data_IF_306545468683
#
_entry.id   IF_306545468683
#
_cell.length_a   1.000
_cell.length_b   1.000
_cell.length_c   1.000
_cell.angle_alpha   90.00
_cell.angle_beta   90.00
_cell.angle_gamma   90.00
#
_symmetry.space_group_name_H-M   'P 1'
#
loop_
_entity.id
_entity.type
_entity.pdbx_description
1 polymer ?
#
# COMPACT_ATOMS: atom_id res chain seq x y z
N UNK A 1 10.59 -32.85 -20.65
CA UNK A 1 10.64 -31.51 -19.65
C UNK A 1 9.01 -30.92 -20.18
N UNK A 2 8.14 -30.66 -19.56
CA UNK A 2 7.65 -29.13 -19.64
C UNK A 2 8.03 -28.49 -18.64
N UNK A 3 8.96 -27.14 -18.92
CA UNK A 3 9.31 -26.48 -18.52
C UNK A 3 8.08 -25.68 -17.87
N UNK A 4 8.45 -25.28 -16.57
CA UNK A 4 6.97 -24.87 -16.06
C UNK A 4 7.46 -23.57 -15.89
N UNK A 5 6.07 -22.77 -16.32
CA UNK A 5 6.40 -20.92 -16.41
C UNK A 5 7.30 -20.56 -15.55
N UNK A 6 8.04 -19.67 -15.69
CA UNK A 6 8.48 -18.88 -13.73
C UNK A 6 7.03 -17.88 -13.71
N UNK A 7 7.72 -17.70 -11.97
CA UNK A 7 6.48 -17.05 -11.43
C UNK A 7 6.00 -15.65 -11.96
N UNK A 8 7.23 -15.11 -12.66
CA UNK A 8 7.24 -13.98 -13.69
C UNK A 8 6.75 -14.47 -14.85
N UNK A 9 6.22 -15.48 -15.61
CA UNK A 9 5.60 -15.56 -17.13
C UNK A 9 4.18 -15.61 -16.78
N UNK A 10 4.01 -16.34 -15.74
CA UNK A 10 2.77 -17.12 -14.85
C UNK A 10 1.84 -15.40 -15.05
N UNK A 11 3.20 -14.34 -13.99
CA UNK A 11 2.38 -13.07 -13.70
C UNK A 11 2.32 -12.15 -14.45
N UNK A 12 3.30 -11.73 -15.56
CA UNK A 12 3.12 -11.28 -16.60
C UNK A 12 1.85 -11.59 -17.64
N UNK A 13 1.19 -12.66 -17.57
CA UNK A 13 0.02 -13.28 -18.55
C UNK A 13 -1.10 -12.84 -17.33
N UNK A 14 -1.06 -12.68 -16.41
CA UNK A 14 -1.89 -11.98 -15.18
C UNK A 14 -2.12 -10.35 -15.75
N UNK A 15 -1.14 -9.89 -15.31
CA UNK A 15 -1.20 -8.48 -15.57
C UNK A 15 -1.47 -7.62 -17.49
N UNK A 16 -1.29 -8.68 -18.36
CA UNK A 16 -1.53 -8.11 -19.35
C UNK A 16 -3.00 -8.86 -20.01
N UNK A 17 -3.53 -9.93 -19.46
CA UNK A 17 -4.60 -10.19 -19.69
C UNK A 17 -6.04 -9.42 -18.90
N UNK A 18 -5.40 -8.99 -17.73
CA UNK A 18 -6.55 -8.03 -16.66
C UNK A 18 -6.92 -7.08 -17.62
N UNK A 19 -8.19 -6.56 -17.38
CA UNK A 19 -8.74 -5.12 -18.40
C UNK A 19 -8.01 -4.24 -17.77
N UNK A 20 -7.29 -3.64 -16.87
CA UNK A 20 -6.84 -2.55 -16.75
C UNK A 20 -5.52 -2.40 -17.23
N UNK A 21 -4.61 -3.38 -17.37
CA UNK A 21 -3.44 -3.70 -18.25
C UNK A 21 -2.59 -2.34 -18.82
N UNK A 22 -3.76 -2.00 -19.67
CA UNK A 22 -3.87 -0.45 -20.31
C UNK A 22 -3.73 0.75 -19.81
N UNK A 23 -3.87 0.50 -18.41
CA UNK A 23 -3.69 1.93 -17.58
C UNK A 23 -2.64 1.79 -16.61
N UNK A 24 -1.74 0.72 -16.55
CA UNK A 24 -0.44 0.40 -15.69
C UNK A 24 0.08 1.08 -16.28
N UNK A 25 1.17 1.88 -15.72
CA UNK A 25 2.43 2.81 -16.57
C UNK A 25 3.34 1.16 -16.37
N UNK A 26 4.00 0.97 -17.63
CA UNK A 26 5.28 0.74 -18.33
C UNK A 26 6.00 0.68 -16.84
N UNK A 27 6.54 1.40 -16.15
CA UNK A 27 7.52 1.48 -14.69
C UNK A 27 6.45 0.66 -13.47
N UNK A 28 5.15 0.74 -13.24
CA UNK A 28 5.13 -0.27 -12.46
C UNK A 28 5.25 -1.19 -12.86
N UNK A 29 4.66 -1.82 -13.79
CA UNK A 29 4.89 -2.96 -14.66
C UNK A 29 5.88 -3.95 -14.68
N UNK A 30 7.10 -2.91 -14.67
CA UNK A 30 8.65 -3.31 -14.40
C UNK A 30 9.05 -3.24 -13.39
N UNK A 31 8.17 -2.72 -11.86
CA UNK A 31 8.65 -2.56 -10.69
C UNK A 31 8.14 -3.80 -10.33
N UNK A 32 6.52 -4.43 -10.64
CA UNK A 32 6.11 -5.81 -10.26
C UNK A 32 6.53 -6.96 -10.82
N UNK A 33 6.87 -6.45 -11.90
CA UNK A 33 8.07 -7.42 -12.82
C UNK A 33 9.20 -8.22 -12.35
N UNK A 34 9.60 -6.90 -12.03
CA UNK A 34 11.63 -6.68 -11.66
C UNK A 34 11.79 -6.76 -10.23
N UNK A 35 10.79 -6.49 -9.63
CA UNK A 35 11.04 -6.47 -7.98
C UNK A 35 11.07 -7.77 -6.91
N UNK A 36 12.13 -7.85 -6.18
CA UNK A 36 12.12 -9.04 -5.36
C UNK A 36 10.80 -9.18 -4.63
N UNK A 37 9.82 -8.27 -4.63
CA UNK A 37 8.89 -7.90 -3.74
C UNK A 37 7.17 -8.31 -3.95
N UNK A 38 7.18 -9.30 -2.85
CA UNK A 38 5.64 -9.67 -2.71
C UNK A 38 4.35 -9.16 -2.83
N UNK A 39 4.82 -8.07 -3.48
CA UNK A 39 3.26 -6.76 -3.33
C UNK A 39 2.52 -7.14 -4.51
N UNK A 40 3.13 -7.84 -5.51
CA UNK A 40 2.22 -7.93 -6.58
C UNK A 40 0.66 -8.38 -6.82
N UNK A 41 0.01 -9.60 -5.45
CA UNK A 41 -1.11 -9.64 -5.20
C UNK A 41 -2.01 -8.57 -4.75
N UNK A 42 -1.59 -7.66 -3.21
CA UNK A 42 -1.75 -6.45 -3.03
C UNK A 42 -2.53 -5.43 -3.99
N UNK A 43 -1.34 -4.96 -5.25
CA UNK A 43 -1.83 -4.20 -5.66
C UNK A 43 -2.59 -4.15 -6.92
N UNK A 44 -2.87 -5.81 -7.33
CA UNK A 44 -3.89 -6.23 -8.22
C UNK A 44 -4.94 -6.10 -7.42
N UNK A 45 -5.37 -6.73 -5.69
CA UNK A 45 -6.27 -6.38 -5.26
C UNK A 45 -6.55 -5.35 -5.13
N UNK A 46 -6.11 -3.86 -4.90
CA UNK A 46 -6.19 -2.50 -4.53
C UNK A 46 -6.76 -1.89 -5.67
N UNK A 47 -6.05 -2.38 -7.17
CA UNK A 47 -6.58 -2.35 -8.01
C UNK A 47 -8.17 -2.36 -8.68
N UNK A 48 -8.57 -3.79 -8.20
CA UNK A 48 -10.01 -4.20 -8.28
C UNK A 48 -10.61 -3.78 -7.89
N UNK A 49 -10.27 -3.32 -6.09
CA UNK A 49 -11.10 -2.64 -5.41
C UNK A 49 -11.86 -1.26 -5.95
N UNK A 50 -10.91 -0.62 -6.43
CA UNK A 50 -10.52 0.87 -6.85
C UNK A 50 -11.75 0.61 -8.21
N UNK A 51 -11.44 -0.43 -9.16
CA UNK A 51 -12.22 -0.21 -10.19
C UNK A 51 -13.61 -0.78 -9.87
N UNK A 52 -14.07 -0.96 -8.79
CA UNK A 52 -15.21 -1.71 -8.49
C UNK A 52 -15.62 -3.31 -8.25
N UNK A 53 -14.44 -4.10 -8.94
CA UNK A 53 -14.31 -5.19 -9.69
C UNK A 53 -14.54 -5.95 -8.05
N UNK A 54 -13.98 -6.08 -7.30
CA UNK A 54 -14.07 -6.96 -6.34
C UNK A 54 -14.78 -6.03 -5.29
N UNK A 55 -15.72 -6.65 -4.11
CA UNK A 55 -16.20 -5.77 -3.48
C UNK A 55 -14.88 -6.04 -2.13
N UNK A 56 -14.54 -4.88 -1.38
CA UNK A 56 -13.58 -4.74 0.23
C UNK A 56 -14.62 -5.83 0.79
N UNK A 57 -13.64 -6.36 1.59
CA UNK A 57 -13.44 -7.82 2.77
C UNK A 57 -13.48 -6.98 4.06
N UNK A 58 -14.16 -7.53 5.21
CA UNK A 58 -13.91 -6.91 6.30
C UNK A 58 -12.75 -7.12 7.15
N UNK A 59 -11.84 -8.09 6.66
CA UNK A 59 -10.58 -8.19 6.75
C UNK A 59 -9.56 -7.05 6.01
N UNK A 60 -10.00 -6.25 5.03
CA UNK A 60 -9.53 -5.43 3.55
C UNK A 60 -10.10 -4.27 4.70
N UNK A 61 -11.18 -4.26 5.32
CA UNK A 61 -11.74 -2.97 6.22
C UNK A 61 -10.63 -2.70 7.06
N UNK A 62 -10.20 -3.79 7.73
CA UNK A 62 -8.76 -3.13 8.60
C UNK A 62 -7.65 -2.24 8.38
N UNK A 63 -7.65 -1.41 8.69
CA UNK A 63 -6.44 -0.59 8.03
C UNK A 63 -6.55 0.23 6.82
N UNK A 64 -7.09 1.42 6.52
CA UNK A 64 -6.91 2.32 5.21
C UNK A 64 -7.56 2.27 4.09
N UNK A 65 -7.55 0.87 3.52
CA UNK A 65 -8.00 0.69 2.33
C UNK A 65 -9.43 1.49 2.42
N UNK A 66 -10.34 1.69 3.04
CA UNK A 66 -11.60 2.04 2.89
C UNK A 66 -12.60 2.57 3.76
N UNK A 67 -11.81 4.04 4.64
CA UNK A 67 -12.77 4.86 4.64
C UNK A 67 -11.73 6.19 5.12
N UNK A 68 -11.80 6.54 3.79
CA UNK A 68 -12.55 7.77 3.54
C UNK A 68 -11.55 8.13 2.16
N UNK A 69 -12.40 7.96 0.84
CA UNK A 69 -12.13 8.10 -0.45
C UNK A 69 -11.80 9.67 -0.65
N UNK A 70 -12.15 10.84 0.01
CA UNK A 70 -11.66 12.30 0.69
C UNK A 70 -10.19 12.43 0.85
N UNK A 71 -9.92 11.44 1.44
CA UNK A 71 -8.20 11.65 1.95
C UNK A 71 -7.42 10.83 0.90
N UNK A 72 -7.60 10.27 0.13
CA UNK A 72 -6.69 9.89 -1.11
C UNK A 72 -6.03 10.90 -1.60
N UNK A 73 -6.33 11.99 -1.65
CA UNK A 73 -5.70 13.11 -2.15
C UNK A 73 -4.61 13.62 -1.50
N UNK A 74 -3.19 13.05 -1.93
CA UNK A 74 -2.02 14.24 -1.11
C UNK A 74 -1.98 15.43 -0.86
N UNK A 75 -1.12 15.93 -0.71
CA UNK A 75 -1.03 17.07 0.09
C UNK A 75 0.66 17.71 -0.37
N UNK A 76 0.47 18.61 -0.53
CA UNK A 76 2.40 19.40 -0.76
C UNK A 76 2.20 19.28 -2.24
N UNK A 77 3.69 19.17 -2.68
CA UNK A 77 4.59 18.20 -3.94
C UNK A 77 3.39 17.48 -4.54
N UNK A 78 2.95 16.33 -3.63
CA UNK A 78 2.09 15.27 -4.36
C UNK A 78 0.80 15.96 -5.17
N UNK A 79 0.27 17.08 -4.80
CA UNK A 79 -0.98 17.70 -5.84
C UNK A 79 -1.34 17.04 -6.77
N UNK A 80 -2.40 16.81 -6.74
CA UNK A 80 -3.31 15.90 -8.32
C UNK A 80 -2.92 14.92 -8.56
N UNK A 81 -2.62 14.05 -7.07
CA UNK A 81 -2.19 12.45 -7.39
C UNK A 81 -2.95 11.64 -6.36
N UNK A 82 -3.23 10.84 -6.50
CA UNK A 82 -4.30 9.74 -5.33
C UNK A 82 -3.38 8.93 -4.90
N UNK A 83 -3.15 8.27 -3.53
CA UNK A 83 -2.72 7.32 -3.30
C UNK A 83 -3.96 6.69 -2.02
N UNK A 84 -3.08 5.05 -2.42
CA UNK A 84 -4.31 4.91 -1.38
C UNK A 84 -3.08 3.28 -0.69
N UNK A 85 -3.64 3.22 0.73
CA UNK A 85 -2.61 2.35 1.73
C UNK A 85 -2.72 0.78 1.23
N UNK A 86 -1.72 0.21 1.50
CA UNK A 86 -1.80 -1.34 1.11
C UNK A 86 -0.89 -2.28 2.30
N UNK A 87 -1.51 -3.05 2.78
CA UNK A 87 -0.74 -3.76 3.86
C UNK A 87 0.24 -4.80 3.13
N UNK A 88 1.41 -5.00 3.55
CA UNK A 88 1.91 -6.39 3.35
C UNK A 88 1.88 -7.34 5.15
N UNK A 89 1.86 -8.67 4.61
CA UNK A 89 1.70 -9.94 5.33
C UNK A 89 1.80 -9.36 6.92
N UNK A 90 0.87 -9.32 8.21
CA UNK A 90 0.84 -8.42 8.71
C UNK A 90 1.16 -8.79 10.02
N UNK A 91 1.95 -9.21 10.54
CA UNK A 91 2.75 -9.35 11.77
C UNK A 91 3.37 -8.83 12.03
N UNK A 92 4.97 -7.72 11.48
CA UNK A 92 5.78 -7.01 12.16
C UNK A 92 5.31 -5.15 12.41
N UNK A 93 4.46 -5.06 11.09
CA UNK A 93 3.55 -3.86 11.38
C UNK A 93 2.77 -4.13 12.64
N UNK A 94 1.82 -5.14 12.94
CA UNK A 94 1.18 -4.88 13.53
C UNK A 94 2.04 -5.01 15.06
N UNK A 95 2.86 -5.95 15.67
CA UNK A 95 3.40 -5.85 16.22
C UNK A 95 4.34 -4.62 16.27
N UNK A 96 4.82 -3.35 15.86
CA UNK A 96 5.22 -2.16 16.06
C UNK A 96 4.51 -1.47 15.86
N UNK A 97 3.22 -1.28 15.98
CA UNK A 97 2.11 -0.21 16.19
C UNK A 97 1.64 -0.68 17.82
N UNK A 98 1.50 -2.13 17.72
CA UNK A 98 1.06 -2.46 19.28
C UNK A 98 2.22 -1.96 20.00
N UNK A 99 3.26 -2.19 19.85
CA UNK A 99 4.58 -1.85 20.59
C UNK A 99 4.92 -0.61 21.03
N UNK A 100 4.76 0.70 19.89
CA UNK A 100 4.42 1.86 19.80
C UNK A 100 3.36 2.45 20.80
N UNK A 101 2.63 1.63 21.10
CA UNK A 101 0.91 2.36 21.51
C UNK A 101 1.26 1.82 22.87
N UNK A 102 1.78 0.80 23.32
CA UNK A 102 2.13 0.35 24.86
C UNK A 102 3.33 0.84 24.88
N UNK A 103 4.22 1.11 24.45
CA UNK A 103 6.22 1.46 25.15
C UNK A 103 6.08 2.63 25.10
N UNK A 104 5.92 3.43 24.03
CA UNK A 104 6.10 4.61 23.01
C UNK A 104 7.30 4.23 21.85
N UNK A 105 7.69 2.79 22.06
CA UNK A 105 9.00 2.42 21.24
C UNK A 105 8.49 1.50 20.02
N UNK A 106 8.36 1.56 18.71
CA UNK A 106 7.58 0.78 17.68
C UNK A 106 9.33 -0.66 17.59
N UNK A 107 10.50 -0.61 18.41
CA UNK A 107 10.82 -2.00 18.22
C UNK A 107 10.86 -2.81 19.55
N UNK A 108 9.86 -2.77 20.27
CA UNK A 108 9.78 -3.26 21.77
C UNK A 108 9.09 -4.70 21.10
N UNK A 109 8.43 -4.88 20.88
CA UNK A 109 8.53 -6.47 20.11
C UNK A 109 8.97 -6.83 18.46
N UNK A 110 9.65 -7.81 18.45
CA UNK A 110 10.28 -8.48 17.44
C UNK A 110 9.47 -9.70 16.98
N UNK A 111 8.63 -10.03 18.17
CA UNK A 111 7.46 -11.31 17.94
C UNK A 111 6.13 -11.52 18.03
N UNK A 112 5.53 -11.99 18.31
CA UNK A 112 4.29 -12.34 18.56
C UNK A 112 4.38 -12.81 20.31
N UNK A 113 5.26 -13.58 20.45
CA UNK A 113 6.00 -14.10 22.09
C UNK A 113 6.34 -13.05 23.05
N UNK A 114 6.74 -12.04 22.60
CA UNK A 114 7.79 -10.43 22.73
C UNK A 114 6.05 -10.29 23.46
N UNK A 115 5.18 -9.62 22.50
CA UNK A 115 3.89 -9.73 22.68
C UNK A 115 3.16 -9.74 23.96
N UNK A 116 2.90 -11.42 23.88
CA UNK A 116 2.31 -12.20 24.91
C UNK A 116 3.14 -12.26 26.06
N UNK A 117 4.48 -11.65 25.95
CA UNK A 117 5.22 -12.17 27.50
C UNK A 117 4.66 -10.42 28.19
N UNK A 118 5.31 -9.64 27.20
CA UNK A 118 4.60 -7.96 27.59
C UNK A 118 3.23 -7.91 28.28
N UNK A 119 2.28 -8.76 27.56
CA UNK A 119 0.70 -8.56 28.07
C UNK A 119 0.66 -9.00 28.97
N UNK A 120 1.40 -10.35 29.81
CA UNK A 120 1.56 -10.33 30.96
C UNK A 120 1.97 -10.22 32.09
N UNK A 121 3.13 -9.66 32.11
CA UNK A 121 3.92 -9.08 33.00
C UNK A 121 3.19 -8.22 33.24
N UNK A 122 2.69 -7.14 32.82
CA UNK A 122 2.06 -5.30 32.58
C UNK A 122 0.21 -5.75 32.77
N UNK A 123 0.17 -7.15 32.67
CA UNK A 123 -1.26 -6.94 33.12
C UNK A 123 -2.54 -6.34 31.80
N UNK A 124 -2.21 -6.27 30.60
CA UNK A 124 -2.24 -5.85 29.70
C UNK A 124 -3.73 -6.34 29.12
N UNK A 125 -4.88 -6.02 28.61
CA UNK A 125 -6.03 -6.68 27.75
C UNK A 125 -5.83 -6.36 26.72
N UNK A 126 -6.59 -7.71 26.05
CA UNK A 126 -6.12 -7.67 24.63
C UNK A 126 -7.36 -6.39 23.74
N UNK A 127 -8.07 -6.06 24.62
CA UNK A 127 -9.11 -4.63 24.08
C UNK A 127 -7.92 -3.23 24.82
N UNK A 128 -7.07 -3.31 25.33
CA UNK A 128 -6.89 -1.99 25.45
C UNK A 128 -5.18 -2.18 23.80
N UNK A 129 -5.03 -3.25 23.32
CA UNK A 129 -4.51 -3.35 22.46
C UNK A 129 -4.97 -3.03 21.15
N UNK A 130 -6.53 -3.33 21.05
CA UNK A 130 -7.28 -2.48 19.79
C UNK A 130 -7.49 -1.66 19.68
N UNK A 131 -7.82 -0.88 21.10
CA UNK A 131 -8.11 0.59 21.51
C UNK A 131 -6.95 1.74 20.94
N UNK A 132 -5.59 0.99 21.26
CA UNK A 132 -4.23 1.69 21.01
C UNK A 132 -4.19 1.47 19.37
N UNK A 133 -4.35 0.25 18.75
CA UNK A 133 -4.36 0.40 16.93
C UNK A 133 -5.53 1.33 16.71
N UNK A 134 -6.65 0.99 16.98
CA UNK A 134 -7.79 2.11 16.76
C UNK A 134 -6.97 3.53 17.15
N UNK A 135 -7.09 3.85 17.79
CA UNK A 135 -6.36 5.54 18.65
C UNK A 135 -5.45 5.48 17.33
N UNK A 136 -4.25 4.85 17.21
CA UNK A 136 -2.92 5.26 16.03
C UNK A 136 -3.33 5.48 14.94
N UNK A 137 -4.60 4.60 14.15
CA UNK A 137 -4.99 4.75 13.03
C UNK A 137 -5.80 6.14 12.84
N UNK A 138 -6.55 6.83 13.87
CA UNK A 138 -7.28 8.07 13.83
C UNK A 138 -6.15 9.43 14.04
N UNK A 139 -4.63 8.93 14.63
CA UNK A 139 -3.78 9.97 14.73
C UNK A 139 -3.03 10.07 13.55
N UNK A 140 -3.49 9.31 12.57
CA UNK A 140 -2.42 9.30 11.13
C UNK A 140 -1.55 8.80 11.03
N UNK A 141 -0.54 8.37 11.76
CA UNK A 141 0.90 8.06 11.98
C UNK A 141 0.69 6.72 11.17
N UNK A 142 1.49 7.01 9.45
CA UNK A 142 1.78 6.23 8.74
C UNK A 142 1.15 4.76 8.72
N UNK A 143 0.75 4.30 7.43
CA UNK A 143 0.61 2.76 7.46
C UNK A 143 0.74 2.63 6.01
N UNK A 144 1.87 2.51 5.76
CA UNK A 144 3.20 0.95 4.87
C UNK A 144 2.84 2.10 3.34
N UNK A 145 3.41 0.94 2.52
CA UNK A 145 3.22 1.31 1.31
C UNK A 145 2.21 1.71 0.56
N UNK A 146 2.10 2.72 -0.46
CA UNK A 146 1.04 3.18 -1.24
C UNK A 146 1.31 2.59 -2.94
N UNK A 147 0.20 2.87 -3.27
CA UNK A 147 -0.35 2.50 -4.71
C UNK A 147 -0.19 4.03 -5.23
N UNK A 148 -0.17 4.38 -5.88
CA UNK A 148 0.20 6.51 -6.50
C UNK A 148 -0.94 5.83 -7.54
N UNK A 149 -1.28 6.63 -7.62
CA UNK A 149 -2.66 6.94 -9.22
C UNK A 149 -3.03 8.64 -9.30
N UNK A 150 -3.57 8.46 -10.53
CA UNK A 150 -4.47 10.01 -11.39
C UNK A 150 -5.45 9.52 -11.93
N UNK A 151 -6.68 10.18 -11.19
CA UNK A 151 -8.04 10.09 -11.84
C UNK A 151 -8.15 10.97 -12.93
N UNK A 152 -9.06 10.97 -14.39
CA UNK A 152 -9.14 11.70 -15.05
C UNK A 152 -10.87 11.25 -15.27
N UNK A 153 -11.68 12.34 -15.80
CA UNK A 153 -13.19 12.41 -16.22
C UNK A 153 -13.53 11.03 -16.79
N UNK A 154 -12.87 10.17 -17.18
CA UNK A 154 -12.96 8.99 -18.07
C UNK A 154 -12.56 7.29 -17.56
N UNK A 155 -11.30 7.79 -16.34
CA UNK A 155 -10.65 5.97 -16.24
C UNK A 155 -9.29 6.71 -15.05
N UNK A 156 -9.31 5.81 -14.14
CA UNK A 156 -8.21 6.08 -13.56
C UNK A 156 -6.50 5.46 -13.80
N UNK A 157 -5.87 5.90 -13.82
CA UNK A 157 -4.22 5.58 -14.33
C UNK A 157 -2.91 5.13 -12.87
N UNK A 158 -2.89 4.00 -12.94
CA UNK A 158 -1.67 3.34 -11.75
C UNK A 158 -0.51 3.58 -12.20
N UNK A 159 0.34 4.35 -11.44
CA UNK A 159 1.26 5.27 -12.21
C UNK A 159 2.66 4.42 -11.41
N UNK A 160 2.87 4.05 -10.02
CA UNK A 160 3.54 3.55 -9.27
C UNK A 160 3.60 3.03 -7.80
N UNK A 161 3.77 2.17 -7.17
CA UNK A 161 4.21 2.18 -5.90
C UNK A 161 5.28 2.53 -4.68
N UNK A 162 5.04 3.65 -4.01
CA UNK A 162 5.89 4.07 -2.49
C UNK A 162 5.92 3.86 -1.76
N UNK A 163 7.42 3.53 -0.92
CA UNK A 163 6.91 3.94 0.36
C UNK A 163 6.45 5.11 0.58
N UNK A 164 6.10 5.33 2.21
CA UNK A 164 5.30 6.43 2.58
C UNK A 164 6.95 7.41 2.32
N UNK A 165 6.11 8.68 2.03
CA UNK A 165 7.32 9.69 1.91
C UNK A 165 7.04 10.98 2.99
N UNK A 166 7.78 11.47 3.10
CA UNK A 166 7.72 12.75 4.20
C UNK A 166 7.04 13.97 3.32
N UNK A 167 6.33 14.55 3.59
CA UNK A 167 5.95 15.87 3.21
C UNK A 167 6.81 16.98 3.34
N UNK A 168 6.90 17.82 2.32
CA UNK A 168 7.72 18.86 1.43
C UNK A 168 9.67 18.41 1.91
N UNK A 169 9.93 17.08 1.88
CA UNK A 169 11.31 16.59 1.68
C UNK A 169 11.61 16.35 0.07
N UNK A 170 12.95 16.21 -0.20
CA UNK A 170 13.67 16.40 -0.82
C UNK A 170 13.40 14.55 -1.74
N UNK A 171 12.70 13.90 -1.56
CA UNK A 171 11.77 12.58 -1.88
C UNK A 171 10.62 12.43 -1.96
N UNK A 172 10.02 13.44 -1.66
CA UNK A 172 8.48 13.67 -2.12
C UNK A 172 8.41 14.56 -3.57
N UNK A 173 9.59 15.51 -3.52
CA UNK A 173 10.08 15.87 -4.82
C UNK A 173 10.58 15.16 -5.96
N UNK A 174 11.33 13.97 -5.50
CA UNK A 174 11.81 13.23 -6.24
C UNK A 174 10.69 12.27 -6.89
N UNK A 175 9.81 12.26 -6.48
CA UNK A 175 8.85 11.16 -6.29
C UNK A 175 7.76 11.90 -7.43
N UNK A 176 7.01 12.76 -7.07
CA UNK A 176 6.45 13.77 -8.15
C UNK A 176 7.11 14.05 -9.09
N UNK A 177 8.71 14.26 -9.37
CA UNK A 177 9.52 14.46 -10.70
C UNK A 177 9.24 13.32 -11.04
N UNK A 178 9.59 11.78 -11.07
CA UNK A 178 9.32 10.96 -11.30
C UNK A 178 7.51 10.41 -11.91
N UNK A 179 6.23 10.55 -11.01
CA UNK A 179 5.04 10.78 -11.65
C UNK A 179 4.83 11.59 -12.70
N UNK A 180 5.50 12.65 -13.03
CA UNK A 180 5.00 13.85 -13.65
C UNK A 180 5.63 12.81 -15.38
N UNK A 181 7.06 12.78 -14.90
CA UNK A 181 7.23 12.07 -16.19
C UNK A 181 6.22 10.46 -16.52
N UNK A 182 6.19 10.16 -15.62
CA UNK A 182 5.19 8.59 -16.11
C UNK A 182 4.13 9.21 -16.50
N UNK A 183 2.96 10.01 -16.01
CA UNK A 183 2.50 10.57 -16.79
C UNK A 183 2.17 11.33 -18.03
N UNK A 184 3.37 12.19 -18.29
CA UNK A 184 3.34 12.52 -19.67
C UNK A 184 3.37 11.51 -21.08
N UNK A 185 4.52 9.97 -20.58
CA UNK A 185 4.28 9.18 -21.61
C UNK A 185 3.30 8.26 -21.65
N UNK A 186 2.17 8.18 -20.84
CA UNK A 186 1.06 7.51 -20.63
C UNK A 186 0.37 8.50 -22.27
N UNK A 187 0.36 9.92 -21.71
CA UNK A 187 -0.29 10.84 -22.78
C UNK A 187 -0.17 10.46 -24.12
N UNK A 188 1.18 10.37 -24.40
CA UNK A 188 1.58 10.29 -25.94
C UNK A 188 1.24 8.97 -26.65
N UNK A 189 1.55 8.07 -25.82
CA UNK A 189 0.58 7.06 -26.33
C UNK A 189 -0.41 6.29 -26.34
N UNK A 190 -1.42 7.41 -26.61
CA UNK A 190 -3.11 7.26 -26.72
C UNK A 190 -2.84 7.95 -28.23
#
# INVERSE_FOLDING_TARGET
MIDTPSQKDIFIDILNSKPYSNRVSLHLKSKLINGNDLYFHGVIHVIDVLEGITKPRIQDLRVDLLIDPLKQNLKGELIGYKHVHYQHDNEPYALANISLGLTGSPDTFQSIDDLKNYKEQHNISSNDMVENLLKRRNEGRSTQHWLLFVENSKENYYLDTSEHVKSKSTEEINLKNNLDNLKRTIHMNK
#
